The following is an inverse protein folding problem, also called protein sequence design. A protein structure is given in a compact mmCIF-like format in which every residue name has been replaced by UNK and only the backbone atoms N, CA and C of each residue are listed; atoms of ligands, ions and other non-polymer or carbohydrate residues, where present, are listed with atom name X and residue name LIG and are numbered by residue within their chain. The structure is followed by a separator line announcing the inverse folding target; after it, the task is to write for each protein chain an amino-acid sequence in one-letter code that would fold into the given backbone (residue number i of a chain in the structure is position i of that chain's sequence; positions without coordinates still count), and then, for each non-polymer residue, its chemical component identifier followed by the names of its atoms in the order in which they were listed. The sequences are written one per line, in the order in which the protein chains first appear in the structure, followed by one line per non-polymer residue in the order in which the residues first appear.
data_IF_458964460039
#
_entry.id   IF_458964460039
#
_cell.length_a   1.000
_cell.length_b   1.000
_cell.length_c   1.000
_cell.angle_alpha   90.00
_cell.angle_beta   90.00
_cell.angle_gamma   90.00
#
_symmetry.space_group_name_H-M   'P 1'
#
loop_
_entity.id
_entity.type
_entity.pdbx_description
1 polymer ?
#
# COMPACT_ATOMS: atom_id res chain seq x y z
N UNK A 1 4.57 5.21 13.91
CA UNK A 1 3.74 6.58 13.37
C UNK A 1 4.01 7.82 14.12
N UNK A 2 4.64 8.83 13.29
CA UNK A 2 5.28 9.66 13.94
C UNK A 2 4.25 11.23 13.75
N UNK A 3 3.69 11.49 12.58
CA UNK A 3 2.78 12.60 12.49
C UNK A 3 1.91 12.28 11.03
N UNK A 4 0.69 12.69 10.83
CA UNK A 4 0.39 13.04 9.81
C UNK A 4 0.48 13.43 8.24
N UNK A 5 0.47 12.33 7.37
CA UNK A 5 1.04 13.54 6.37
C UNK A 5 0.17 13.32 4.78
N UNK A 6 0.37 14.26 4.15
CA UNK A 6 -0.78 14.97 3.14
C UNK A 6 0.11 15.53 2.16
N UNK A 7 -0.89 15.43 0.81
CA UNK A 7 -0.45 16.16 0.10
C UNK A 7 0.85 15.32 -1.19
N UNK A 8 0.73 14.44 -0.81
CA UNK A 8 1.83 13.14 -1.83
C UNK A 8 0.99 12.41 -2.32
N UNK A 9 1.89 12.15 -3.35
CA UNK A 9 1.51 10.87 -4.61
C UNK A 9 2.19 9.59 -4.78
N UNK A 10 2.01 8.74 -5.07
CA UNK A 10 2.67 6.96 -5.18
C UNK A 10 2.63 7.13 -6.51
N UNK A 11 3.69 6.56 -7.56
CA UNK A 11 3.50 6.10 -8.58
C UNK A 11 4.43 4.96 -8.67
N UNK A 12 4.08 4.13 -9.84
CA UNK A 12 4.70 3.20 -9.64
C UNK A 12 3.85 2.05 -10.73
N UNK A 13 4.57 1.26 -11.52
CA UNK A 13 4.14 -0.22 -12.34
C UNK A 13 3.23 -0.90 -11.40
N UNK A 14 1.78 -1.50 -12.20
CA UNK A 14 0.78 -2.57 -10.83
C UNK A 14 1.84 -3.84 -10.54
N UNK A 15 2.59 -3.99 -12.29
CA UNK A 15 3.42 -5.66 -12.27
C UNK A 15 4.07 -5.68 -11.13
N UNK A 16 5.02 -4.64 -11.07
CA UNK A 16 6.34 -4.76 -10.00
C UNK A 16 5.75 -4.09 -8.64
N UNK A 17 4.40 -3.74 -8.20
CA UNK A 17 3.80 -2.97 -7.16
C UNK A 17 3.19 -4.58 -6.71
N UNK A 18 2.64 -5.74 -7.28
CA UNK A 18 2.24 -6.93 -6.94
C UNK A 18 3.55 -7.63 -6.83
N UNK A 19 4.20 -7.77 -7.51
CA UNK A 19 5.50 -8.60 -7.12
C UNK A 19 6.21 -8.36 -5.88
N UNK A 20 5.85 -6.63 -5.86
CA UNK A 20 6.80 -6.40 -4.49
C UNK A 20 6.25 -6.40 -3.11
N UNK A 21 4.86 -7.51 -2.86
CA UNK A 21 4.32 -7.59 -1.54
C UNK A 21 5.34 -8.25 -1.02
N UNK A 22 5.41 -7.72 0.14
CA UNK A 22 6.63 -8.74 1.20
C UNK A 22 5.42 -9.49 2.36
N UNK A 23 4.28 -8.55 2.69
CA UNK A 23 3.23 -9.27 3.86
C UNK A 23 2.07 -9.07 3.60
N UNK A 24 0.95 -9.22 3.96
CA UNK A 24 -0.52 -9.30 4.31
C UNK A 24 -0.28 -9.14 5.74
N UNK A 25 -1.48 -8.90 6.30
CA UNK A 25 -1.97 -8.95 7.82
C UNK A 25 -2.74 -9.21 8.13
N UNK A 26 -2.90 -10.45 9.38
CA UNK A 26 -3.89 -10.40 9.44
C UNK A 26 -5.49 -9.36 10.36
N UNK A 27 -5.23 -8.33 10.15
CA UNK A 27 -6.24 -7.38 9.49
C UNK A 27 -7.04 -7.63 8.54
N UNK A 28 -8.29 -7.90 8.93
CA UNK A 28 -9.30 -8.24 7.68
C UNK A 28 -9.94 -6.83 7.12
N UNK A 29 -9.88 -6.14 6.15
CA UNK A 29 -10.85 -4.86 5.61
C UNK A 29 -11.91 -5.70 4.25
N UNK A 30 -13.00 -6.02 4.74
CA UNK A 30 -14.17 -6.16 4.02
C UNK A 30 -14.79 -5.90 3.26
N UNK A 31 -14.68 -5.33 1.45
CA UNK A 31 -15.21 -4.85 0.82
C UNK A 31 -16.10 -5.67 -0.56
N UNK A 32 -17.32 -6.02 0.25
CA UNK A 32 -18.35 -6.65 -0.82
C UNK A 32 -18.15 -8.06 -0.56
N UNK A 33 -17.34 -8.30 -1.86
CA UNK A 33 -16.92 -9.60 -2.18
C UNK A 33 -15.71 -9.63 -2.42
N UNK A 34 -15.02 -8.52 -1.90
CA UNK A 34 -13.04 -8.74 -1.24
C UNK A 34 -12.88 -8.69 0.12
N UNK A 35 -12.47 -9.11 0.16
CA UNK A 35 -11.42 -9.26 1.84
C UNK A 35 -10.21 -9.44 1.57
N UNK A 36 -9.24 -8.32 2.50
CA UNK A 36 -7.69 -7.87 2.28
C UNK A 36 -7.77 -7.39 3.44
N UNK A 37 -6.78 -8.01 4.00
CA UNK A 37 -5.24 -7.23 4.87
C UNK A 37 -4.43 -6.10 4.70
N UNK A 38 -4.34 -5.47 5.84
CA UNK A 38 -3.22 -4.46 5.37
C UNK A 38 -2.22 -5.09 4.47
N UNK A 39 -1.53 -4.36 3.24
CA UNK A 39 -0.43 -4.77 2.44
C UNK A 39 0.48 -4.11 2.40
N UNK A 40 2.02 -4.81 2.90
CA UNK A 40 3.15 -4.27 3.08
C UNK A 40 3.70 -4.52 1.70
N UNK A 41 4.10 -3.36 0.77
CA UNK A 41 4.33 -3.21 -0.29
C UNK A 41 5.97 -2.97 -0.53
N UNK A 42 7.01 -3.37 -1.21
CA UNK A 42 8.61 -2.76 -0.73
C UNK A 42 8.55 -1.18 -1.29
N UNK A 43 10.23 -0.65 -1.51
CA UNK A 43 10.22 0.58 -1.87
C UNK A 43 9.19 1.22 -2.97
N UNK A 44 8.29 2.22 -2.67
CA UNK A 44 7.35 2.52 -3.68
C UNK A 44 8.31 4.02 -3.94
N UNK A 45 8.07 4.50 -4.89
CA UNK A 45 8.65 6.08 -5.57
C UNK A 45 6.76 6.87 -4.87
N UNK A 46 7.49 7.73 -4.06
CA UNK A 46 6.77 8.85 -3.43
C UNK A 46 7.45 10.20 -4.00
N UNK A 47 6.14 11.05 -4.48
CA UNK A 47 6.83 12.29 -4.60
C UNK A 47 5.58 13.24 -3.50
N UNK A 48 6.18 14.35 -3.05
CA UNK A 48 5.88 15.77 -2.27
C UNK A 48 5.71 16.88 -3.21
N UNK A 49 4.87 17.84 -2.56
CA UNK A 49 5.18 19.68 -3.07
C UNK A 49 6.32 19.80 -1.25
#
# INVERSE_FOLDING_TARGET
IAYPVEEITIAGNLRDMLLGIQAVGADTYNYGAKTVGSILVNRMKVAGS
#
